data_IF_041729872573
#
_entry.id   IF_041729872573
#
_cell.length_a   1.000
_cell.length_b   1.000
_cell.length_c   1.000
_cell.angle_alpha   90.00
_cell.angle_beta   90.00
_cell.angle_gamma   90.00
#
_symmetry.space_group_name_H-M   'P 1'
#
loop_
_entity.id
_entity.type
_entity.pdbx_description
1 polymer ?
#
# COMPACT_ATOMS: atom_id res chain seq x y z
N UNK A 1 22.25 -13.54 -18.68
CA UNK A 1 21.18 -13.17 -17.78
C UNK A 1 21.58 -11.53 -16.98
N UNK A 2 19.97 -10.92 -16.93
CA UNK A 2 20.19 -10.04 -16.78
C UNK A 2 19.79 -9.61 -15.44
N UNK A 3 20.25 -8.41 -14.85
CA UNK A 3 19.88 -7.88 -13.31
C UNK A 3 18.61 -8.17 -12.77
N UNK A 4 18.25 -8.67 -12.47
CA UNK A 4 16.70 -8.52 -11.20
C UNK A 4 16.63 -7.97 -9.44
N UNK A 5 17.76 -6.82 -9.92
CA UNK A 5 17.67 -6.00 -8.59
C UNK A 5 16.77 -5.10 -8.50
N UNK A 6 16.24 -4.44 -9.65
CA UNK A 6 15.29 -3.07 -9.69
C UNK A 6 13.51 -3.72 -9.81
N UNK A 7 13.34 -5.16 -10.35
CA UNK A 7 12.29 -5.61 -10.23
C UNK A 7 11.30 -6.02 -9.21
N UNK A 8 12.40 -6.12 -8.17
CA UNK A 8 11.22 -6.24 -6.83
C UNK A 8 10.77 -5.14 -6.03
N UNK A 9 11.36 -3.65 -5.93
CA UNK A 9 10.98 -2.69 -5.41
C UNK A 9 9.67 -2.25 -6.26
N UNK A 10 9.90 -2.22 -7.56
CA UNK A 10 8.87 -2.05 -8.18
C UNK A 10 7.42 -2.60 -8.12
N UNK A 11 7.75 -4.02 -8.16
CA UNK A 11 6.62 -5.27 -7.71
C UNK A 11 6.17 -4.75 -6.57
N UNK A 12 6.58 -4.57 -5.28
CA UNK A 12 6.32 -3.93 -3.98
C UNK A 12 5.61 -2.96 -4.24
N UNK A 13 5.82 -1.48 -4.76
CA UNK A 13 4.91 -0.41 -4.74
C UNK A 13 3.74 -0.84 -5.42
N UNK A 14 3.92 -1.55 -6.45
CA UNK A 14 2.49 -2.04 -7.42
C UNK A 14 1.57 -3.12 -6.51
N UNK A 15 2.13 -3.73 -6.01
CA UNK A 15 1.66 -4.56 -5.15
C UNK A 15 0.82 -4.02 -3.56
N UNK A 16 1.28 -2.78 -3.47
CA UNK A 16 0.97 -1.86 -2.38
C UNK A 16 -0.21 -0.72 -3.04
N UNK A 17 -0.31 -0.39 -3.74
CA UNK A 17 -1.05 0.55 -5.20
C UNK A 17 -2.68 -0.24 -5.32
N UNK A 18 -1.81 -1.29 -5.55
CA UNK A 18 -3.18 -2.38 -6.14
C UNK A 18 -4.02 -2.67 -5.05
N UNK A 19 -3.15 -3.09 -3.78
CA UNK A 19 -4.29 -2.94 -2.09
C UNK A 19 -5.06 -1.99 -1.78
N UNK A 20 -3.88 -0.51 -2.31
CA UNK A 20 -4.74 0.80 -1.83
C UNK A 20 -6.12 1.13 -2.45
N UNK A 21 -5.85 0.15 -3.83
CA UNK A 21 -7.14 0.97 -4.96
C UNK A 21 -8.12 -0.70 -4.50
N UNK A 22 -7.80 -1.43 -3.94
CA UNK A 22 -8.48 -2.71 -3.51
C UNK A 22 -9.07 -3.69 -4.73
N UNK A 23 -7.78 -3.62 -5.64
CA UNK A 23 -7.59 -4.86 -6.88
C UNK A 23 -6.43 -5.77 -6.41
N UNK A 24 -6.17 -6.29 -5.54
CA UNK A 24 -5.07 -7.31 -4.67
C UNK A 24 -5.77 -8.64 -5.33
N UNK A 25 -5.00 -8.72 -6.79
CA UNK A 25 -5.07 -10.07 -7.13
C UNK A 25 -5.15 -11.49 -6.20
N UNK A 26 -6.12 -12.25 -6.09
CA UNK A 26 -5.52 -13.76 -5.34
C UNK A 26 -3.73 -13.96 -5.04
N UNK A 27 -3.44 -14.10 -5.64
CA UNK A 27 -1.78 -14.30 -5.89
C UNK A 27 -1.23 -13.44 -4.76
N UNK A 28 -1.45 -12.45 -5.00
CA UNK A 28 -0.81 -11.29 -4.03
C UNK A 28 -1.26 -12.00 -2.70
N UNK A 29 -2.84 -11.48 -2.47
CA UNK A 29 -3.49 -12.21 -0.84
C UNK A 29 -2.92 -13.38 -0.79
N UNK A 30 -2.24 -14.22 -1.53
CA UNK A 30 -2.06 -15.78 -0.66
C UNK A 30 -0.57 -15.64 -0.76
N UNK A 31 0.40 -15.09 -1.34
CA UNK A 31 1.75 -14.82 -0.64
C UNK A 31 1.33 -14.32 0.43
N UNK A 32 0.71 -12.81 0.45
CA UNK A 32 0.70 -11.85 1.69
C UNK A 32 -0.28 -12.49 2.96
N UNK A 33 -0.67 -13.42 2.59
CA UNK A 33 -1.44 -14.26 3.99
C UNK A 33 -0.68 -15.47 4.34
N UNK A 34 0.08 -16.50 3.53
CA UNK A 34 0.81 -17.31 3.71
C UNK A 34 2.57 -17.08 3.71
N UNK A 35 3.00 -15.73 3.57
CA UNK A 35 4.32 -15.83 3.99
C UNK A 35 4.04 -14.26 4.86
N UNK A 36 3.03 -13.76 5.04
CA UNK A 36 3.29 -12.55 5.85
C UNK A 36 2.31 -12.34 7.04
N UNK A 37 2.49 -12.01 8.23
CA UNK A 37 1.53 -11.79 9.61
C UNK A 37 0.76 -10.90 9.40
N UNK A 38 -0.51 -11.59 9.15
CA UNK A 38 -1.53 -10.34 9.33
C UNK A 38 -1.64 -8.93 10.52
N UNK A 39 -1.22 -8.54 11.08
CA UNK A 39 -0.60 -7.35 12.02
C UNK A 39 0.22 -6.97 11.20
N UNK A 40 0.93 -7.04 10.07
CA UNK A 40 1.80 -5.80 9.24
C UNK A 40 0.81 -5.10 8.18
N UNK A 41 -0.68 -5.99 7.63
CA UNK A 41 -1.60 -5.63 6.94
C UNK A 41 -2.26 -4.58 7.85
N UNK A 42 -2.37 -4.79 9.33
CA UNK A 42 -3.76 -4.31 9.86
C UNK A 42 -2.70 -2.74 10.25
N UNK A 43 -1.35 -2.98 10.39
CA UNK A 43 -0.77 -1.82 10.98
C UNK A 43 -0.44 -0.64 9.51
N UNK A 44 -0.32 -1.47 8.43
CA UNK A 44 -0.11 -0.69 7.57
C UNK A 44 -1.82 0.43 6.80
N UNK A 45 -2.64 -0.19 6.85
CA UNK A 45 -4.19 0.27 6.91
C UNK A 45 -4.62 0.98 7.80
N UNK A 46 -3.88 1.21 8.88
CA UNK A 46 -3.88 2.12 9.88
C UNK A 46 -3.43 3.41 9.57
N UNK A 47 -2.24 3.37 9.17
CA UNK A 47 -1.01 4.19 8.72
C UNK A 47 -1.35 4.82 7.36
N UNK A 48 -2.13 4.38 6.54
CA UNK A 48 -2.50 4.64 5.20
C UNK A 48 -3.67 5.74 5.73
N UNK A 49 -4.77 4.90 6.52
CA UNK A 49 -5.78 5.87 7.17
C UNK A 49 -5.33 7.11 7.83
N UNK A 50 -4.58 7.38 8.57
CA UNK A 50 -3.77 8.41 9.34
C UNK A 50 -3.62 9.37 7.92
N UNK A 51 -2.46 9.09 7.07
CA UNK A 51 -2.16 9.77 6.03
C UNK A 51 -3.48 10.76 5.29
N UNK A 52 -3.99 9.62 4.97
CA UNK A 52 -5.42 9.92 4.17
C UNK A 52 -5.51 11.16 5.20
N UNK A 53 -6.47 11.03 5.98
CA UNK A 53 -6.94 11.75 6.80
C UNK A 53 -6.13 13.20 7.23
N UNK A 54 -5.00 13.46 7.11
CA UNK A 54 -4.53 14.12 7.05
C UNK A 54 -3.98 15.19 5.97
N UNK A 55 -3.93 14.51 4.86
CA UNK A 55 -3.80 14.82 3.08
C UNK A 55 -5.17 15.51 3.52
N UNK A 56 -6.62 14.56 3.43
CA UNK A 56 -7.69 15.67 3.51
C UNK A 56 -7.94 16.93 3.83
N UNK A 57 -7.24 17.23 5.18
CA UNK A 57 -7.20 18.29 5.84
C UNK A 57 -6.17 19.35 5.67
N UNK A 58 -5.30 18.92 5.17
CA UNK A 58 -4.49 19.99 4.53
C UNK A 58 -4.79 20.30 3.52
N UNK A 59 -5.57 19.56 2.39
CA UNK A 59 -6.34 20.13 1.45
C UNK A 59 -7.68 20.90 1.34
N UNK A 60 -8.14 20.92 2.52
CA UNK A 60 -9.71 21.42 3.14
C UNK A 60 -8.83 23.05 3.10
N UNK A 61 -8.01 23.00 4.28
CA UNK A 61 -7.65 24.07 4.56
C UNK A 61 -6.86 25.02 3.45
N UNK A 62 -6.24 24.36 2.66
CA UNK A 62 -5.45 25.64 1.68
C UNK A 62 -6.86 25.93 0.75
N UNK A 63 -7.83 25.11 0.52
CA UNK A 63 -9.06 25.62 -0.27
C UNK A 63 -10.00 26.35 0.40
N UNK A 64 -10.09 25.90 1.91
CA UNK A 64 -10.75 27.46 2.68
C UNK A 64 -9.98 28.16 3.29
N UNK A 65 -8.88 28.54 3.05
CA UNK A 65 -8.14 29.34 4.03
C UNK A 65 -7.48 30.42 3.21
#
# INVERSE_FOLDING_TARGET
>A
MADKKGSDIFRVIQSVLAAAFGVQSNRNRERDFTEGKPGHFIIAGILFTVIFIIVLISIVNTVLG
#
